data_IF_823818655033
#
_entry.id   IF_823818655033
#
_cell.length_a   1.000
_cell.length_b   1.000
_cell.length_c   1.000
_cell.angle_alpha   90.00
_cell.angle_beta   90.00
_cell.angle_gamma   90.00
#
_symmetry.space_group_name_H-M   'P 1'
#
loop_
_entity.id
_entity.type
_entity.pdbx_description
1 polymer ?
#
# COMPACT_ATOMS: atom_id res chain seq x y z
N UNK A 1 -9.66 3.02 14.06
CA UNK A 1 -10.71 2.60 15.33
C UNK A 1 -10.63 3.40 16.05
N UNK A 2 -12.09 3.75 17.17
CA UNK A 2 -12.28 4.41 18.41
C UNK A 2 -11.32 4.70 19.42
N UNK A 3 -10.86 2.65 19.65
CA UNK A 3 -10.39 2.11 20.77
C UNK A 3 -8.87 2.99 20.45
N UNK A 4 -8.48 2.82 19.09
CA UNK A 4 -6.69 3.49 18.80
C UNK A 4 -6.50 4.85 18.74
N UNK A 5 -7.63 5.77 18.85
CA UNK A 5 -7.69 6.96 18.90
C UNK A 5 -7.72 7.68 20.18
N UNK A 6 -8.54 6.73 21.57
CA UNK A 6 -9.11 7.35 22.63
C UNK A 6 -8.50 6.73 23.52
N UNK A 7 -8.35 4.97 23.20
CA UNK A 7 -7.88 4.32 24.91
C UNK A 7 -6.95 3.38 24.72
N UNK A 8 -5.69 3.80 23.35
CA UNK A 8 -4.24 3.43 23.19
C UNK A 8 -3.55 4.21 23.37
N UNK A 9 -2.00 4.28 23.81
CA UNK A 9 -1.09 5.45 23.15
C UNK A 9 -0.53 4.76 22.09
N UNK A 10 -0.69 5.55 21.15
CA UNK A 10 -0.16 5.46 19.78
C UNK A 10 0.42 6.48 19.66
N UNK A 11 1.36 6.51 18.42
CA UNK A 11 2.07 7.31 18.20
C UNK A 11 2.48 7.27 16.67
N UNK A 12 2.77 8.72 15.97
CA UNK A 12 2.74 9.01 14.11
C UNK A 12 3.98 9.63 14.17
N UNK A 13 4.61 9.82 13.64
CA UNK A 13 5.81 9.83 12.97
C UNK A 13 6.02 10.77 11.42
N UNK A 14 6.92 11.68 11.37
CA UNK A 14 6.50 12.87 9.97
C UNK A 14 7.48 12.18 9.50
N UNK A 15 7.81 12.11 7.82
CA UNK A 15 8.44 11.37 7.05
C UNK A 15 9.36 12.93 6.81
N UNK A 16 10.47 13.32 7.60
CA UNK A 16 10.91 14.61 7.35
C UNK A 16 11.62 14.52 5.96
N UNK A 17 12.57 13.50 5.52
CA UNK A 17 13.17 12.57 4.59
C UNK A 17 12.24 12.75 3.38
N UNK A 18 12.67 13.86 2.27
CA UNK A 18 11.21 13.98 1.15
C UNK A 18 11.17 12.70 -0.02
N UNK A 19 12.98 12.32 0.15
CA UNK A 19 13.28 11.07 -0.61
C UNK A 19 12.67 9.78 -0.14
N UNK A 20 12.43 9.35 1.21
CA UNK A 20 11.64 8.67 2.05
C UNK A 20 10.14 8.88 1.63
N UNK A 21 9.84 10.03 2.15
CA UNK A 21 8.65 9.87 1.87
C UNK A 21 8.16 9.84 0.17
N UNK A 22 8.10 9.80 -0.44
CA UNK A 22 8.57 10.06 -1.94
C UNK A 22 8.53 8.14 -2.32
N UNK A 23 9.30 7.73 -1.79
CA UNK A 23 9.71 6.06 -1.72
C UNK A 23 8.58 5.48 -1.06
N UNK A 24 7.85 6.07 -0.29
CA UNK A 24 7.06 5.14 0.06
C UNK A 24 4.93 5.57 -0.81
N UNK A 25 5.36 6.80 -1.14
CA UNK A 25 4.22 7.38 -2.20
C UNK A 25 4.18 5.69 -3.27
N UNK A 26 5.86 5.89 -3.98
CA UNK A 26 5.53 5.35 -4.57
C UNK A 26 5.24 3.33 -4.36
N UNK A 27 5.58 2.87 -3.36
CA UNK A 27 5.20 1.52 -2.77
C UNK A 27 3.21 1.88 -2.37
N UNK A 28 2.91 2.79 -2.38
CA UNK A 28 1.58 2.87 -2.50
C UNK A 28 0.73 3.06 -3.90
N UNK A 29 1.56 3.68 -4.72
CA UNK A 29 1.26 3.22 -5.88
C UNK A 29 1.22 2.22 -6.80
N UNK A 30 2.56 1.18 -6.36
CA UNK A 30 2.58 0.00 -6.72
C UNK A 30 1.25 -0.89 -5.68
N UNK A 31 0.77 -0.49 -4.70
CA UNK A 31 -0.44 -1.07 -3.94
C UNK A 31 -1.51 -0.69 -4.91
N UNK A 32 -2.01 0.63 -4.81
CA UNK A 32 -3.05 0.46 -5.38
C UNK A 32 -3.19 0.20 -7.12
N UNK A 33 -2.31 -0.60 -7.79
CA UNK A 33 -2.37 -0.67 -8.81
C UNK A 33 -2.26 -2.68 -9.00
N UNK A 34 -2.45 -3.02 -7.90
CA UNK A 34 -2.58 -4.38 -7.60
C UNK A 34 -4.02 -4.73 -8.18
N UNK A 35 -4.17 -5.43 -9.13
CA UNK A 35 -5.73 -6.04 -9.66
C UNK A 35 -5.62 -7.92 -9.66
N UNK A 36 -4.72 -8.28 -8.92
CA UNK A 36 -4.96 -9.86 -8.91
C UNK A 36 -5.36 -10.36 -7.23
N UNK A 37 -4.87 -9.64 -6.47
CA UNK A 37 -5.29 -9.74 -4.89
C UNK A 37 -6.07 -8.64 -4.21
N UNK A 38 -5.96 -7.53 -5.00
CA UNK A 38 -6.97 -6.36 -4.55
C UNK A 38 -8.25 -6.43 -4.58
N UNK A 39 -9.63 -6.04 -3.95
CA UNK A 39 -10.57 -6.11 -4.07
C UNK A 39 -11.07 -4.50 -3.74
N UNK A 40 -12.22 -3.93 -4.41
CA UNK A 40 -13.14 -2.58 -4.05
C UNK A 40 -14.02 -3.53 -3.21
N UNK A 41 -14.36 -2.43 -1.92
CA UNK A 41 -15.37 -2.82 -1.12
C UNK A 41 -16.47 -1.81 -1.49
N UNK A 42 -17.15 -2.52 -1.66
CA UNK A 42 -19.13 -1.74 -1.93
C UNK A 42 -19.24 -0.92 -0.76
N UNK A 43 -20.61 -0.47 -0.77
CA UNK A 43 -21.48 -0.10 0.18
C UNK A 43 -21.91 -0.92 1.08
N UNK A 44 -22.32 -2.51 1.04
CA UNK A 44 -22.60 -3.06 1.51
C UNK A 44 -21.33 -4.05 2.35
N UNK A 45 -20.02 -4.10 2.04
CA UNK A 45 -19.20 -4.19 2.23
C UNK A 45 -18.79 -5.68 1.83
N UNK A 46 -19.16 -5.56 0.58
CA UNK A 46 -18.51 -6.78 -0.06
C UNK A 46 -17.32 -6.78 -0.80
N UNK A 47 -16.73 -7.74 -1.47
CA UNK A 47 -15.47 -7.51 -1.78
C UNK A 47 -15.62 -8.38 -3.49
N UNK A 48 -15.58 -6.83 -4.20
CA UNK A 48 -15.44 -7.18 -5.24
C UNK A 48 -14.06 -7.38 -6.02
N UNK A 49 -13.31 -8.05 -6.56
CA UNK A 49 -12.60 -8.31 -7.65
C UNK A 49 -12.06 -6.82 -8.95
N UNK A 50 -11.08 -6.75 -8.67
CA UNK A 50 -10.56 -5.44 -9.90
C UNK A 50 -10.69 -6.67 -11.31
N UNK A 51 -12.09 -5.60 -12.06
CA UNK A 51 -11.85 -6.71 -13.58
C UNK A 51 -10.30 -6.81 -14.56
N UNK A 52 -9.55 -6.34 -14.07
CA UNK A 52 -8.10 -5.66 -15.20
C UNK A 52 -7.62 -7.09 -14.88
N UNK A 53 -6.41 -7.51 -16.35
CA UNK A 53 -6.09 -8.63 -17.03
C UNK A 53 -4.54 -8.26 -16.70
N UNK A 54 -4.15 -7.20 -16.17
CA UNK A 54 -2.83 -7.23 -16.12
C UNK A 54 -2.05 -7.95 -15.47
N UNK A 55 -2.45 -8.46 -14.36
CA UNK A 55 -1.56 -9.51 -13.28
C UNK A 55 -1.11 -8.97 -12.27
N UNK A 56 -1.14 -7.29 -12.06
CA UNK A 56 -0.05 -7.04 -11.36
C UNK A 56 -0.94 -7.53 -9.48
N UNK A 57 0.48 -7.99 -9.27
CA UNK A 57 0.89 -8.59 -7.66
C UNK A 57 1.39 -7.63 -7.16
N UNK A 58 1.16 -6.53 -6.15
CA UNK A 58 1.69 -5.19 -5.19
C UNK A 58 2.60 -6.12 -4.85
N UNK A 59 2.57 -7.09 -4.25
CA UNK A 59 3.37 -7.63 -3.10
C UNK A 59 4.48 -7.93 -3.82
N UNK A 60 4.81 -9.29 -4.97
CA UNK A 60 6.03 -9.22 -5.72
C UNK A 60 6.69 -8.24 -6.56
N UNK A 61 5.88 -6.79 -6.80
CA UNK A 61 6.29 -5.75 -7.23
C UNK A 61 6.79 -4.79 -6.46
N UNK A 62 6.68 -4.94 -4.84
CA UNK A 62 7.65 -4.27 -3.93
C UNK A 62 9.06 -4.98 -4.17
N UNK A 63 8.62 -6.12 -3.64
CA UNK A 63 9.78 -7.02 -3.52
C UNK A 63 10.91 -6.78 -4.69
N UNK A 64 10.51 -6.45 -5.24
CA UNK A 64 11.34 -6.24 -7.12
C UNK A 64 11.90 -4.60 -6.96
N UNK A 65 11.20 -3.63 -6.44
CA UNK A 65 11.52 -2.45 -6.64
C UNK A 65 12.51 -2.35 -5.61
N UNK A 66 12.46 -2.66 -3.84
CA UNK A 66 13.28 -2.66 -3.09
C UNK A 66 14.76 -3.07 -3.23
N UNK A 67 14.40 -4.40 -4.05
CA UNK A 67 15.66 -5.62 -4.68
C UNK A 67 16.59 -4.51 -5.28
N UNK A 68 15.91 -3.98 -6.78
CA UNK A 68 16.48 -3.40 -7.22
C UNK A 68 17.16 -1.46 -6.93
N UNK A 69 16.75 -1.23 -5.58
CA UNK A 69 17.53 0.43 -5.07
C UNK A 69 18.46 -0.36 -4.28
N UNK A 70 18.24 -1.44 -3.68
CA UNK A 70 19.54 -2.10 -2.79
C UNK A 70 20.57 -2.28 -3.61
N UNK A 71 20.85 -2.50 -4.71
CA UNK A 71 21.62 -2.66 -5.84
C UNK A 71 22.67 -1.60 -6.28
N UNK A 72 22.22 -0.20 -5.83
CA UNK A 72 22.70 1.17 -6.07
C UNK A 72 23.60 1.35 -4.88
#
# INVERSE_FOLDING_TARGET
MNRNIYRRIETCFPLLNLALAHQIQELFDIQFADDTEATLLDEHGQNQAIETQQKNVSQQQILHYLKGNMRQ
#
